data_IF_437269330437
#
_entry.id   IF_437269330437
#
_cell.length_a   1.000
_cell.length_b   1.000
_cell.length_c   1.000
_cell.angle_alpha   90.00
_cell.angle_beta   90.00
_cell.angle_gamma   90.00
#
_symmetry.space_group_name_H-M   'P 1'
#
loop_
_entity.id
_entity.type
_entity.pdbx_description
1 polymer ?
#
# COMPACT_ATOMS: atom_id res chain seq x y z
N UNK A 1 34.54 -5.82 13.69
CA UNK A 1 34.04 -4.66 13.20
C UNK A 1 32.66 -4.59 13.38
N UNK A 2 31.91 -3.78 13.69
CA UNK A 2 30.49 -3.41 14.03
C UNK A 2 30.22 -3.40 12.36
N UNK A 3 29.40 -3.63 11.45
CA UNK A 3 28.77 -3.21 10.12
C UNK A 3 28.56 -2.21 10.30
N UNK A 4 28.46 -0.63 9.98
CA UNK A 4 28.05 0.67 9.74
C UNK A 4 27.22 0.21 9.38
N UNK A 5 25.64 0.62 10.19
CA UNK A 5 24.25 0.80 9.64
C UNK A 5 24.67 1.78 8.36
N UNK A 6 23.73 1.01 7.47
CA UNK A 6 23.94 2.07 6.14
C UNK A 6 23.08 3.37 6.04
N UNK A 7 23.06 4.24 6.45
CA UNK A 7 22.58 5.71 6.49
C UNK A 7 21.70 5.35 5.44
N UNK A 8 20.29 5.34 5.56
CA UNK A 8 19.28 5.06 4.82
C UNK A 8 18.49 6.61 4.08
N UNK A 9 19.25 6.94 3.07
CA UNK A 9 19.20 8.23 1.95
C UNK A 9 17.20 8.04 2.36
N UNK A 10 16.82 9.09 2.50
CA UNK A 10 15.23 9.10 2.72
C UNK A 10 14.83 9.96 1.43
N UNK A 11 15.95 11.10 0.72
CA UNK A 11 15.85 11.78 -0.37
C UNK A 11 15.62 10.26 -1.46
N UNK A 12 14.52 11.32 -2.11
CA UNK A 12 14.10 11.02 -3.38
C UNK A 12 13.49 9.43 -3.22
N UNK A 13 12.17 9.40 -2.99
CA UNK A 13 10.83 8.55 -2.76
C UNK A 13 9.79 8.93 -3.81
N UNK A 14 9.24 8.12 -4.42
CA UNK A 14 7.82 8.33 -5.21
C UNK A 14 6.86 7.58 -5.01
N UNK A 15 5.71 8.16 -4.87
CA UNK A 15 3.93 7.41 -4.61
C UNK A 15 2.98 8.11 -5.33
N UNK A 16 2.29 7.07 -6.29
CA UNK A 16 1.08 7.26 -7.00
C UNK A 16 0.15 6.39 -6.62
N UNK A 17 -1.13 6.74 -6.77
CA UNK A 17 -2.23 5.80 -6.46
C UNK A 17 -3.07 6.06 -7.96
N UNK A 18 -3.96 5.20 -8.04
CA UNK A 18 -5.36 5.38 -9.08
C UNK A 18 -6.28 4.73 -8.15
N UNK A 19 -7.00 5.16 -8.87
CA UNK A 19 -8.92 4.52 -8.34
C UNK A 19 -9.85 4.78 -9.29
N UNK A 20 -10.57 3.24 -9.45
CA UNK A 20 -11.65 3.37 -10.32
C UNK A 20 -12.85 3.71 -9.62
N UNK A 21 -13.88 4.59 -10.03
CA UNK A 21 -14.89 4.87 -8.90
C UNK A 21 -16.10 4.12 -9.85
N UNK A 22 -15.85 3.84 -11.01
CA UNK A 22 -16.87 3.24 -11.61
C UNK A 22 -17.12 1.49 -11.16
N UNK A 23 -16.15 1.15 -10.50
CA UNK A 23 -15.49 -0.08 -10.51
C UNK A 23 -15.30 -1.04 -10.85
N UNK A 24 -14.77 -1.30 -11.79
CA UNK A 24 -13.84 -1.97 -12.92
C UNK A 24 -12.91 -1.64 -12.35
N UNK A 25 -12.00 -3.56 -12.64
CA UNK A 25 -10.70 -3.53 -12.54
C UNK A 25 -9.77 -3.00 -13.65
N UNK A 26 -8.91 -1.93 -12.85
CA UNK A 26 -7.40 -1.41 -13.98
C UNK A 26 -6.98 -2.27 -14.41
N UNK A 27 -6.11 -2.48 -15.99
CA UNK A 27 -4.93 -3.42 -16.19
C UNK A 27 -3.76 -3.17 -15.48
N UNK A 28 -2.97 -3.72 -15.04
CA UNK A 28 -1.46 -3.46 -14.25
C UNK A 28 -0.63 -2.64 -15.14
N UNK A 29 -0.79 -2.68 -16.52
CA UNK A 29 0.47 -1.86 -16.92
C UNK A 29 -0.21 -0.73 -16.83
N UNK A 30 -0.97 -0.29 -16.11
CA UNK A 30 -0.98 1.29 -15.84
C UNK A 30 -0.04 1.49 -14.39
N UNK A 31 0.18 0.85 -13.62
CA UNK A 31 0.78 0.78 -12.50
C UNK A 31 2.89 0.58 -12.84
N UNK A 32 2.68 -0.34 -13.69
CA UNK A 32 3.93 -0.19 -14.51
C UNK A 32 4.82 1.12 -14.89
N UNK A 33 3.63 1.38 -15.63
CA UNK A 33 4.17 2.40 -16.69
C UNK A 33 4.34 3.67 -15.71
N UNK A 34 3.56 4.12 -14.58
CA UNK A 34 3.19 5.02 -13.38
C UNK A 34 4.66 5.10 -12.59
N UNK A 35 5.02 3.83 -12.66
CA UNK A 35 6.73 3.21 -11.73
C UNK A 35 7.68 3.31 -12.72
N UNK A 36 7.34 3.07 -13.73
CA UNK A 36 8.37 3.31 -14.70
C UNK A 36 8.89 4.61 -15.02
N UNK A 37 8.08 5.89 -15.01
CA UNK A 37 7.97 7.33 -14.81
C UNK A 37 8.51 7.44 -14.00
N UNK A 38 8.78 6.95 -12.45
CA UNK A 38 9.61 7.51 -11.63
C UNK A 38 10.29 7.11 -11.23
N UNK A 39 11.17 6.61 -11.93
CA UNK A 39 13.00 6.21 -12.29
C UNK A 39 13.71 6.60 -11.69
N UNK A 40 14.05 8.34 -12.23
CA UNK A 40 14.84 9.38 -11.74
C UNK A 40 14.45 9.81 -9.92
N UNK A 41 13.38 9.32 -9.84
CA UNK A 41 13.24 9.65 -8.19
C UNK A 41 13.49 8.36 -7.50
N UNK A 42 13.82 7.23 -7.63
CA UNK A 42 14.73 6.12 -7.21
C UNK A 42 15.97 5.84 -6.74
N UNK A 43 15.80 5.81 -5.29
CA UNK A 43 17.45 5.49 -4.68
C UNK A 43 17.99 4.09 -4.36
N UNK A 44 17.53 3.41 -5.01
CA UNK A 44 17.75 1.61 -5.20
C UNK A 44 16.99 0.86 -4.06
N UNK A 45 16.55 1.47 -3.23
CA UNK A 45 15.63 0.46 -2.05
C UNK A 45 15.00 -0.13 -2.40
N UNK A 46 14.32 0.06 -3.74
CA UNK A 46 13.64 -0.82 -4.12
C UNK A 46 11.73 -0.08 -4.42
N UNK A 47 11.19 -0.68 -5.70
CA UNK A 47 9.75 -0.04 -5.99
C UNK A 47 8.59 -1.54 -5.72
N UNK A 48 7.65 -1.17 -5.89
CA UNK A 48 6.42 -1.75 -5.33
C UNK A 48 4.89 -1.28 -5.78
N UNK A 49 4.22 -1.88 -5.67
CA UNK A 49 2.60 -1.90 -5.84
C UNK A 49 1.55 -2.67 -4.72
N UNK A 50 0.62 -1.67 -4.58
CA UNK A 50 -0.23 -2.91 -3.47
C UNK A 50 -1.30 -2.12 -4.55
N UNK A 51 -2.45 -3.70 -4.91
CA UNK A 51 -3.91 -3.71 -5.65
C UNK A 51 -4.80 -3.86 -4.31
N UNK A 52 -5.97 -3.36 -4.53
CA UNK A 52 -7.58 -3.53 -3.58
C UNK A 52 -8.22 -3.77 -4.72
N UNK A 53 -9.04 -5.04 -4.27
CA UNK A 53 -10.10 -5.36 -4.58
C UNK A 53 -10.20 -6.16 -6.01
N UNK A 54 -9.19 -6.40 -5.86
CA UNK A 54 -8.38 -7.79 -7.04
C UNK A 54 -9.03 -8.98 -6.20
N UNK A 55 -10.07 -9.30 -5.69
CA UNK A 55 -10.73 -10.28 -5.10
C UNK A 55 -11.88 -10.74 -5.41
N UNK A 56 -12.08 -11.20 -6.35
CA UNK A 56 -13.28 -11.80 -6.95
C UNK A 56 -14.30 -12.27 -5.72
N UNK A 57 -13.83 -13.09 -5.54
CA UNK A 57 -14.49 -13.75 -4.22
C UNK A 57 -15.16 -13.28 -3.16
N UNK A 58 -14.72 -11.79 -3.08
CA UNK A 58 -14.93 -10.50 -2.08
C UNK A 58 -15.39 -9.42 -2.70
N UNK A 59 -15.85 -9.69 -3.53
CA UNK A 59 -16.76 -8.39 -4.84
C UNK A 59 -17.57 -7.49 -4.26
N UNK A 60 -18.40 -8.11 -3.10
CA UNK A 60 -19.05 -7.13 -1.86
C UNK A 60 -18.85 -6.75 -0.59
N UNK A 61 -17.02 -6.36 -0.22
CA UNK A 61 -16.93 -6.58 0.69
C UNK A 61 -15.62 -5.24 0.51
N UNK A 62 -15.90 -4.51 1.49
CA UNK A 62 -14.57 -3.34 1.69
C UNK A 62 -12.92 -4.28 1.98
N UNK A 63 -11.89 -3.72 0.92
CA UNK A 63 -10.89 -4.26 1.36
C UNK A 63 -9.80 -2.73 2.01
N UNK A 64 -9.63 -3.57 3.63
CA UNK A 64 -8.74 -2.34 3.86
C UNK A 64 -7.59 -2.66 4.72
N UNK A 65 -5.95 -2.04 4.20
CA UNK A 65 -5.20 -1.82 4.58
C UNK A 65 -4.99 -1.03 5.65
N UNK A 66 -3.67 -1.33 6.82
CA UNK A 66 -3.86 -0.51 7.39
C UNK A 66 -2.40 -1.00 8.14
N UNK A 67 -1.92 0.51 8.08
CA UNK A 67 0.02 0.76 8.80
C UNK A 67 -0.54 1.38 9.83
N UNK A 68 0.18 0.49 10.76
CA UNK A 68 0.02 1.09 12.53
C UNK A 68 1.45 1.48 12.76
N UNK A 69 1.30 3.04 13.35
CA UNK A 69 2.72 3.02 13.74
C UNK A 69 3.35 2.82 15.09
N UNK A 70 1.94 2.70 16.06
CA UNK A 70 2.54 2.10 17.26
C UNK A 70 1.49 1.01 17.77
N UNK A 71 1.92 0.15 18.67
CA UNK A 71 0.96 -1.27 18.88
C UNK A 71 -0.47 -0.75 19.32
N UNK A 72 -0.52 0.34 20.58
CA UNK A 72 -1.44 1.09 21.16
C UNK A 72 -2.65 1.19 20.19
N UNK A 73 -1.75 1.90 18.89
CA UNK A 73 -2.92 2.44 17.60
C UNK A 73 -3.85 1.18 16.92
N UNK A 74 -3.30 0.11 17.11
CA UNK A 74 -3.32 -1.21 16.35
C UNK A 74 -4.36 -1.66 17.27
N UNK A 75 -4.76 -1.84 18.38
CA UNK A 75 -5.81 -2.03 19.32
C UNK A 75 -7.05 -1.49 18.97
N UNK A 76 -6.63 -0.36 19.23
CA UNK A 76 -7.78 0.74 19.43
C UNK A 76 -8.32 0.35 18.22
N UNK A 77 -7.76 0.78 16.76
CA UNK A 77 -8.35 0.55 15.41
C UNK A 77 -9.19 -0.65 15.04
N UNK A 78 -8.68 -1.53 15.54
CA UNK A 78 -8.82 -3.13 15.66
C UNK A 78 -10.11 -3.46 16.04
N UNK A 79 -10.24 -2.49 17.42
CA UNK A 79 -11.63 -3.01 18.39
C UNK A 79 -12.64 -2.26 17.61
N UNK A 80 -12.06 -0.89 17.09
CA UNK A 80 -13.67 0.12 16.41
C UNK A 80 -13.72 -1.16 14.47
N UNK A 81 -12.91 -1.82 14.25
CA UNK A 81 -13.31 -2.64 13.16
C UNK A 81 -13.71 -3.55 13.18
N UNK A 82 -14.23 -4.24 14.22
CA UNK A 82 -14.86 -5.33 14.85
C UNK A 82 -15.96 -4.97 15.22
N UNK A 83 -15.98 -3.63 15.96
CA UNK A 83 -17.14 -3.24 16.65
C UNK A 83 -18.02 -2.78 15.47
N UNK A 84 -17.42 -2.26 13.96
CA UNK A 84 -18.40 -1.14 13.10
C UNK A 84 -18.57 -2.07 11.88
N UNK A 85 -17.93 -3.18 11.97
CA UNK A 85 -18.13 -4.01 10.22
C UNK A 85 -17.70 -5.65 10.63
N UNK A 86 -18.91 -6.14 9.69
CA UNK A 86 -18.58 -7.44 9.56
C UNK A 86 -17.55 -8.30 8.96
N UNK A 87 -16.67 -8.94 9.68
CA UNK A 87 -15.37 -9.16 9.14
C UNK A 87 -15.66 -10.72 8.74
N UNK A 88 -15.25 -11.37 7.25
CA UNK A 88 -15.88 -12.91 6.84
C UNK A 88 -14.54 -13.46 6.42
#
# INVERSE_FOLDING_TARGET
>A
MCSKAIEKDISACGLCGIINEEGFSIDGETVLRFISAMNERGNGLGAGFAGYGIYPEYRNYYALHLMYYHHRSRETVEQLIDENFEME
#
